data_IF_492935145039
#
_entry.id   IF_492935145039
#
_cell.length_a   1.000
_cell.length_b   1.000
_cell.length_c   1.000
_cell.angle_alpha   90.00
_cell.angle_beta   90.00
_cell.angle_gamma   90.00
#
_symmetry.space_group_name_H-M   'P 1'
#
loop_
_entity.id
_entity.type
_entity.pdbx_description
1 polymer ?
#
# COMPACT_ATOMS: atom_id res chain seq x y z
N UNK A 1 -63.27 54.22 20.47
CA UNK A 1 -63.76 54.81 22.11
C UNK A 1 -62.52 54.27 22.80
N UNK A 2 -61.97 55.00 23.93
CA UNK A 2 -61.09 55.31 24.74
C UNK A 2 -60.06 53.64 25.37
N UNK A 3 -58.61 54.14 25.52
CA UNK A 3 -57.73 53.40 26.61
C UNK A 3 -57.43 53.39 28.07
N UNK A 4 -57.14 52.12 28.42
CA UNK A 4 -56.40 52.62 29.21
C UNK A 4 -55.13 51.39 29.67
N UNK A 5 -53.94 51.24 29.49
CA UNK A 5 -52.77 51.83 29.63
C UNK A 5 -53.02 50.82 31.69
N UNK A 6 -52.08 49.99 31.86
CA UNK A 6 -51.03 49.31 32.59
C UNK A 6 -49.35 48.85 32.59
N UNK A 7 -48.85 50.21 32.01
CA UNK A 7 -47.38 49.96 32.44
C UNK A 7 -47.30 49.29 33.51
N UNK A 8 -45.93 48.08 33.64
CA UNK A 8 -44.95 47.76 34.40
C UNK A 8 -43.80 47.09 34.62
N UNK A 9 -42.90 47.42 33.33
CA UNK A 9 -41.47 47.34 34.23
C UNK A 9 -40.94 45.31 33.35
N UNK A 10 -40.46 46.06 32.05
CA UNK A 10 -39.26 45.51 32.12
C UNK A 10 -38.04 46.25 31.25
N UNK A 11 -36.93 46.41 32.02
CA UNK A 11 -35.87 47.30 31.12
C UNK A 11 -35.28 46.58 30.03
N UNK A 12 -35.54 47.02 28.85
CA UNK A 12 -35.23 46.63 27.57
C UNK A 12 -33.46 47.08 27.66
N UNK A 13 -32.71 45.79 27.78
CA UNK A 13 -31.65 46.27 27.30
C UNK A 13 -31.18 46.66 25.63
N UNK A 14 -30.96 47.82 25.49
CA UNK A 14 -30.30 48.37 24.43
C UNK A 14 -28.95 47.72 23.79
N UNK A 15 -29.24 46.87 23.15
CA UNK A 15 -27.84 46.59 22.38
C UNK A 15 -27.09 47.97 21.35
N UNK A 16 -26.50 48.20 22.00
CA UNK A 16 -25.46 48.77 21.62
C UNK A 16 -24.66 48.74 19.78
N UNK A 17 -24.88 49.44 19.71
CA UNK A 17 -24.16 49.12 18.22
C UNK A 17 -22.55 50.22 18.38
N UNK A 18 -21.76 49.49 18.75
CA UNK A 18 -20.26 50.35 19.30
C UNK A 18 -19.30 49.59 18.26
N UNK A 19 -19.78 50.33 17.09
CA UNK A 19 -18.70 49.51 15.94
C UNK A 19 -17.25 50.38 16.26
N UNK A 20 -16.26 49.71 17.58
CA UNK A 20 -15.11 49.87 17.68
C UNK A 20 -14.11 49.52 16.67
N UNK A 21 -13.47 50.33 15.94
CA UNK A 21 -12.22 50.14 15.10
C UNK A 21 -11.75 49.78 15.49
N UNK A 22 -10.81 48.49 15.09
CA UNK A 22 -9.80 47.74 15.71
C UNK A 22 -8.05 48.78 16.07
N UNK A 23 -7.68 48.84 17.50
CA UNK A 23 -6.82 49.56 17.65
C UNK A 23 -5.55 49.51 16.42
N UNK A 24 -4.84 50.32 16.03
CA UNK A 24 -4.15 49.95 15.30
C UNK A 24 -2.44 49.25 16.43
N UNK A 25 -1.99 48.57 16.13
CA UNK A 25 -1.02 47.72 17.20
C UNK A 25 0.17 49.14 17.03
N UNK A 26 0.52 49.37 18.40
CA UNK A 26 1.19 50.30 18.64
C UNK A 26 2.79 49.66 18.04
N UNK A 27 3.64 50.29 17.37
CA UNK A 27 4.99 49.77 17.35
C UNK A 27 6.09 50.33 18.36
N UNK A 28 5.88 49.53 19.22
CA UNK A 28 7.16 49.94 20.48
C UNK A 28 8.60 48.89 19.98
N UNK A 29 9.51 49.33 19.34
CA UNK A 29 10.62 48.75 18.85
C UNK A 29 11.47 49.48 20.25
N UNK A 30 12.06 47.77 20.36
CA UNK A 30 12.92 47.74 21.95
C UNK A 30 13.34 46.52 22.60
N UNK A 31 14.46 46.22 23.00
CA UNK A 31 15.37 44.68 23.03
C UNK A 31 14.97 43.70 23.13
N UNK A 32 13.80 43.63 24.23
CA UNK A 32 12.81 42.51 24.52
C UNK A 32 12.61 41.66 23.39
N UNK A 33 12.50 42.09 22.25
CA UNK A 33 12.04 41.27 21.00
C UNK A 33 13.42 40.61 20.35
N UNK A 34 14.61 41.36 20.66
CA UNK A 34 15.61 40.65 19.94
C UNK A 34 15.87 39.61 20.86
N UNK A 35 15.80 39.50 22.87
CA UNK A 35 16.13 38.52 23.62
C UNK A 35 15.17 37.57 22.81
N UNK A 36 13.77 37.63 22.71
CA UNK A 36 13.14 36.47 22.37
C UNK A 36 13.50 35.84 20.79
N UNK A 37 13.75 36.53 19.80
CA UNK A 37 14.44 36.22 18.19
C UNK A 37 16.08 35.51 18.82
N UNK A 38 16.47 35.72 20.18
CA UNK A 38 17.69 35.17 19.91
C UNK A 38 17.51 33.51 20.83
N UNK A 39 16.86 34.03 21.42
CA UNK A 39 16.30 32.70 22.13
C UNK A 39 15.76 31.06 21.06
N UNK A 40 14.65 31.96 19.95
CA UNK A 40 14.07 31.35 19.11
C UNK A 40 15.39 30.63 17.86
N UNK A 41 16.39 31.93 17.97
CA UNK A 41 17.57 31.54 17.32
C UNK A 41 18.22 30.45 17.76
N UNK A 42 18.51 30.17 19.19
CA UNK A 42 19.54 29.41 19.97
C UNK A 42 18.63 28.18 20.02
N UNK A 43 17.25 28.01 20.04
CA UNK A 43 16.42 26.92 20.28
C UNK A 43 16.04 26.40 18.62
N UNK A 44 15.96 27.20 17.80
CA UNK A 44 16.23 26.80 16.01
C UNK A 44 17.77 25.98 15.50
N UNK A 45 18.67 26.16 16.32
CA UNK A 45 19.72 25.64 16.03
C UNK A 45 19.74 24.41 16.85
N UNK A 46 19.30 24.40 17.94
CA UNK A 46 19.39 23.15 18.68
C UNK A 46 18.24 22.31 17.87
N UNK A 47 16.96 22.33 17.86
CA UNK A 47 16.03 21.59 16.98
C UNK A 47 16.73 21.25 15.44
N UNK A 48 17.61 22.23 14.91
CA UNK A 48 17.86 22.12 14.10
C UNK A 48 19.15 20.79 14.02
N UNK A 49 20.18 20.80 14.92
CA UNK A 49 21.37 20.05 15.38
C UNK A 49 20.04 18.62 15.64
N UNK A 50 18.99 18.50 16.31
CA UNK A 50 18.42 17.23 16.12
C UNK A 50 17.76 16.68 15.32
N UNK A 51 17.20 17.59 14.61
CA UNK A 51 16.51 16.88 12.94
C UNK A 51 17.37 16.22 12.03
N UNK A 52 18.72 16.28 12.26
CA UNK A 52 19.64 15.62 11.32
C UNK A 52 19.54 13.91 11.83
N UNK A 53 19.07 13.58 12.57
CA UNK A 53 19.14 12.14 13.12
C UNK A 53 18.05 11.87 12.68
N UNK A 54 17.16 11.57 12.23
CA UNK A 54 15.72 11.25 11.07
C UNK A 54 16.13 11.10 9.70
N UNK A 55 17.08 11.15 9.24
CA UNK A 55 17.58 11.37 7.98
C UNK A 55 18.43 9.76 7.86
N UNK A 56 19.02 9.62 8.81
CA UNK A 56 19.91 8.29 8.81
C UNK A 56 19.14 7.08 8.46
N UNK A 57 17.91 6.43 9.13
CA UNK A 57 16.79 5.54 8.80
C UNK A 57 16.31 5.41 7.73
N UNK A 58 16.21 6.67 6.70
CA UNK A 58 15.15 6.58 5.65
C UNK A 58 16.65 5.89 4.68
N UNK A 59 17.65 6.13 4.75
CA UNK A 59 19.14 5.54 3.62
C UNK A 59 19.03 4.18 4.11
N UNK A 60 18.99 3.75 4.72
CA UNK A 60 19.19 2.04 5.09
C UNK A 60 17.88 1.23 4.75
N UNK A 61 16.62 2.05 4.76
CA UNK A 61 15.46 1.53 3.97
C UNK A 61 15.66 1.89 2.50
N UNK A 62 16.36 2.71 2.07
CA UNK A 62 16.42 2.54 0.48
C UNK A 62 17.49 1.78 -0.02
N UNK A 63 18.61 1.22 1.11
CA UNK A 63 19.77 0.47 0.39
C UNK A 63 19.12 -0.80 0.07
N UNK A 64 18.17 -1.22 1.18
CA UNK A 64 17.56 -2.72 1.16
C UNK A 64 16.45 -2.83 -0.09
N UNK A 65 15.87 -1.96 -0.59
CA UNK A 65 15.36 -1.27 -1.70
C UNK A 65 15.91 -1.44 -2.78
N UNK A 66 17.66 -1.13 -2.74
CA UNK A 66 18.14 -1.50 -3.55
C UNK A 66 18.60 -2.41 -4.50
N UNK A 67 18.79 -3.20 -3.63
CA UNK A 67 18.77 -4.93 -4.26
C UNK A 67 17.53 -5.24 -4.99
N UNK A 68 16.67 -4.96 -4.49
CA UNK A 68 15.48 -5.39 -5.05
C UNK A 68 14.79 -4.26 -6.08
N UNK A 69 15.65 -3.57 -6.30
CA UNK A 69 14.88 -2.60 -7.57
C UNK A 69 16.38 -2.92 -8.42
N UNK A 70 17.55 -3.38 -8.52
CA UNK A 70 18.62 -3.91 -9.27
C UNK A 70 18.40 -4.88 -9.59
N UNK A 71 17.29 -6.31 -9.09
CA UNK A 71 16.80 -7.22 -9.62
C UNK A 71 16.22 -8.02 -8.84
N UNK A 72 14.65 -7.19 -9.59
CA UNK A 72 13.40 -7.48 -8.57
C UNK A 72 12.46 -9.06 -9.20
N UNK A 73 13.59 -9.76 -10.27
CA UNK A 73 13.82 -10.76 -11.00
C UNK A 73 14.60 -12.09 -10.30
N UNK A 74 15.22 -11.61 -9.26
CA UNK A 74 16.54 -12.63 -9.04
C UNK A 74 15.71 -13.54 -7.96
N UNK A 75 15.28 -13.34 -6.86
CA UNK A 75 14.70 -13.86 -6.23
C UNK A 75 13.40 -14.80 -6.67
N UNK A 76 12.61 -14.29 -7.47
CA UNK A 76 11.34 -15.11 -8.21
C UNK A 76 12.11 -15.96 -9.34
N UNK A 77 12.86 -15.45 -9.99
CA UNK A 77 13.95 -16.48 -10.56
C UNK A 77 14.76 -17.63 -9.90
N UNK A 78 15.19 -17.95 -9.04
CA UNK A 78 15.47 -18.37 -8.05
C UNK A 78 14.45 -19.71 -7.56
N UNK A 79 13.24 -18.75 -7.25
CA UNK A 79 11.92 -19.93 -6.60
C UNK A 79 12.02 -20.34 -7.92
N UNK A 80 11.40 -20.23 -8.98
CA UNK A 80 11.02 -21.06 -10.07
C UNK A 80 12.07 -22.02 -10.25
N UNK A 81 13.63 -21.97 -10.31
CA UNK A 81 14.41 -23.25 -10.87
C UNK A 81 14.17 -24.00 -9.41
N UNK A 82 14.19 -23.96 -8.75
CA UNK A 82 14.45 -24.38 -7.35
C UNK A 82 12.83 -25.13 -7.61
N UNK A 83 11.88 -24.60 -7.81
CA UNK A 83 10.47 -25.39 -7.96
C UNK A 83 10.58 -26.53 -9.39
N UNK A 84 10.90 -26.15 -10.47
CA UNK A 84 11.35 -26.81 -11.52
C UNK A 84 11.72 -27.88 -11.36
N UNK A 85 13.01 -27.84 -10.22
CA UNK A 85 13.91 -29.22 -9.98
C UNK A 85 13.80 -29.89 -8.90
N UNK A 86 12.07 -29.61 -8.37
CA UNK A 86 11.25 -30.41 -7.08
C UNK A 86 10.35 -31.18 -8.29
N UNK A 87 9.97 -30.28 -9.28
CA UNK A 87 8.83 -30.92 -9.90
C UNK A 87 8.86 -31.78 -11.13
N UNK A 88 10.37 -31.79 -11.57
CA UNK A 88 11.22 -32.25 -12.18
C UNK A 88 11.76 -33.95 -11.63
N UNK A 89 11.44 -33.76 -10.39
CA UNK A 89 11.71 -35.14 -9.72
C UNK A 89 10.93 -35.96 -9.60
N UNK A 90 9.46 -35.65 -10.05
CA UNK A 90 8.50 -36.14 -9.76
C UNK A 90 7.38 -36.38 -11.00
N UNK A 91 8.07 -36.18 -12.20
CA UNK A 91 7.71 -36.17 -13.63
C UNK A 91 8.82 -35.45 -14.52
N UNK A 92 8.29 -36.08 -15.55
CA UNK A 92 8.93 -35.50 -16.46
C UNK A 92 8.68 -34.29 -17.02
N UNK A 93 9.35 -33.12 -17.10
CA UNK A 93 9.03 -31.84 -17.52
C UNK A 93 8.93 -31.77 -19.29
N UNK A 94 8.18 -31.00 -19.94
CA UNK A 94 8.34 -30.23 -21.40
C UNK A 94 10.02 -30.05 -21.37
N UNK A 95 10.34 -29.66 -22.29
CA UNK A 95 11.59 -29.34 -22.50
C UNK A 95 11.90 -28.07 -23.49
N UNK A 96 12.88 -27.32 -23.34
CA UNK A 96 13.01 -26.25 -24.55
C UNK A 96 11.69 -24.68 -24.18
N UNK A 97 10.83 -24.83 -23.47
CA UNK A 97 10.21 -23.94 -22.96
C UNK A 97 10.78 -23.42 -20.98
N UNK A 98 10.11 -22.44 -20.60
CA UNK A 98 9.82 -21.73 -19.28
C UNK A 98 8.56 -22.17 -19.20
N UNK A 99 7.76 -22.60 -17.86
CA UNK A 99 6.13 -22.36 -17.72
C UNK A 99 6.09 -21.19 -17.22
N UNK A 100 4.81 -20.65 -17.24
CA UNK A 100 4.05 -19.78 -16.78
C UNK A 100 3.84 -20.50 -15.32
N UNK A 101 4.97 -19.83 -14.11
CA UNK A 101 4.04 -20.34 -12.83
C UNK A 101 3.00 -19.06 -11.95
N UNK A 102 1.90 -19.96 -11.64
CA UNK A 102 0.84 -18.81 -10.67
C UNK A 102 0.26 -19.71 -9.46
N UNK A 103 0.04 -18.99 -8.26
CA UNK A 103 -0.36 -19.57 -7.27
C UNK A 103 -1.75 -19.90 -7.35
N UNK A 104 -2.48 -20.65 -6.57
CA UNK A 104 -3.64 -20.60 -6.42
C UNK A 104 -3.97 -20.09 -4.69
N UNK A 105 -4.66 -19.14 -5.06
CA UNK A 105 -4.67 -17.81 -3.96
C UNK A 105 -6.02 -18.04 -3.11
N UNK A 106 -7.30 -18.81 -3.78
CA UNK A 106 -8.74 -19.08 -3.81
C UNK A 106 -9.22 -20.36 -4.52
N UNK A 107 -9.30 -21.81 -4.07
CA UNK A 107 -9.48 -22.85 -4.72
C UNK A 107 -10.70 -23.15 -4.34
N UNK A 108 -11.92 -22.12 -3.57
CA UNK A 108 -13.15 -22.48 -4.00
C UNK A 108 -13.96 -21.75 -4.88
N UNK A 109 -13.31 -20.41 -5.10
CA UNK A 109 -13.68 -19.73 -6.96
C UNK A 109 -13.32 -20.68 -8.26
N UNK A 110 -12.40 -21.54 -7.84
CA UNK A 110 -11.61 -22.76 -9.40
C UNK A 110 -12.57 -24.07 -8.84
N UNK A 111 -12.96 -24.04 -8.29
CA UNK A 111 -13.34 -25.75 -7.89
C UNK A 111 -14.08 -26.28 -8.75
N UNK A 112 -15.09 -25.23 -9.59
CA UNK A 112 -15.83 -26.05 -11.13
C UNK A 112 -14.81 -26.24 -11.91
N UNK A 113 -13.86 -25.81 -11.88
CA UNK A 113 -13.06 -26.65 -13.03
C UNK A 113 -12.03 -27.62 -12.14
N UNK A 114 -12.61 -28.76 -12.79
CA UNK A 114 -12.18 -30.17 -12.93
C UNK A 114 -10.65 -30.51 -12.60
N UNK A 115 -9.29 -29.66 -12.93
CA UNK A 115 -8.23 -29.24 -12.81
C UNK A 115 -7.87 -29.12 -11.32
N UNK A 116 -8.97 -28.01 -10.84
CA UNK A 116 -8.75 -27.42 -9.66
C UNK A 116 -9.37 -28.31 -8.35
N UNK A 117 -9.97 -29.10 -8.98
CA UNK A 117 -10.98 -29.80 -7.83
C UNK A 117 -10.28 -30.34 -6.59
N UNK A 118 -9.44 -30.76 -6.48
CA UNK A 118 -8.00 -31.31 -5.24
C UNK A 118 -6.99 -30.14 -5.23
N UNK A 119 -6.96 -28.65 -5.83
CA UNK A 119 -6.36 -27.88 -5.11
C UNK A 119 -6.74 -27.41 -3.95
N UNK A 120 -5.55 -26.94 -3.18
CA UNK A 120 -5.02 -26.17 -1.80
C UNK A 120 -4.60 -24.74 -2.63
N UNK A 121 -5.14 -23.59 -1.39
CA UNK A 121 -4.74 -22.19 -1.23
C UNK A 121 -3.05 -22.52 -1.46
N UNK A 122 -2.84 -22.13 -1.90
CA UNK A 122 -0.96 -21.89 -1.88
C UNK A 122 0.09 -22.75 -3.00
N UNK A 123 -1.01 -23.53 -3.65
CA UNK A 123 -0.57 -24.58 -4.96
C UNK A 123 0.18 -24.33 -5.73
N UNK A 124 0.84 -24.45 -6.45
CA UNK A 124 1.45 -24.06 -7.96
C UNK A 124 1.51 -24.32 -8.98
N UNK A 125 0.11 -23.73 -10.26
CA UNK A 125 -0.05 -24.02 -11.09
C UNK A 125 1.34 -23.89 -12.19
N UNK A 126 1.84 -24.64 -13.14
CA UNK A 126 3.05 -24.36 -14.27
C UNK A 126 1.94 -24.97 -15.50
N UNK A 127 2.21 -23.32 -16.39
CA UNK A 127 1.63 -24.04 -17.78
C UNK A 127 3.08 -23.27 -18.54
N UNK A 128 2.59 -24.61 -19.10
CA UNK A 128 3.39 -24.74 -20.61
C UNK A 128 2.46 -24.83 -21.88
N UNK A 129 2.77 -23.81 -22.85
CA UNK A 129 1.97 -23.49 -23.65
C UNK A 129 2.30 -23.62 -24.85
N UNK A 130 3.61 -24.04 -25.23
CA UNK A 130 4.19 -25.03 -26.76
C UNK A 130 4.00 -26.10 -26.24
N UNK A 131 3.67 -27.30 -25.28
CA UNK A 131 3.53 -28.37 -25.07
C UNK A 131 2.04 -28.68 -24.40
N UNK A 132 1.25 -27.22 -24.19
CA UNK A 132 -0.39 -27.39 -23.54
C UNK A 132 -0.67 -28.22 -22.77
N UNK A 133 0.19 -28.31 -21.57
CA UNK A 133 0.25 -28.81 -20.37
C UNK A 133 0.12 -28.08 -19.41
N UNK A 134 -1.09 -28.11 -18.34
CA UNK A 134 -0.88 -27.64 -16.86
C UNK A 134 -0.69 -28.62 -16.07
N UNK A 135 0.24 -28.36 -15.06
CA UNK A 135 0.66 -29.33 -13.66
C UNK A 135 -0.05 -28.09 -12.76
N UNK A 136 -0.47 -28.96 -11.95
CA UNK A 136 -0.92 -28.42 -10.77
C UNK A 136 0.17 -29.31 -9.39
N UNK A 137 0.64 -28.15 -8.73
CA UNK A 137 1.55 -28.74 -7.94
C UNK A 137 1.53 -28.48 -6.40
N UNK A 138 1.67 -28.98 -5.24
CA UNK A 138 1.30 -28.93 -3.45
C UNK A 138 2.68 -28.60 -3.28
N UNK A 139 3.75 -27.37 -3.24
CA UNK A 139 4.67 -27.21 -2.49
C UNK A 139 5.41 -27.72 -1.10
N UNK A 140 3.69 -28.11 -0.51
CA UNK A 140 4.14 -28.27 0.92
C UNK A 140 4.38 -30.19 1.40
N UNK A 141 3.71 -30.50 0.75
CA UNK A 141 3.45 -32.19 0.24
C UNK A 141 4.22 -32.54 -0.77
N UNK A 142 5.34 -31.66 -1.70
CA UNK A 142 6.16 -32.18 -2.40
C UNK A 142 5.41 -33.17 -3.56
N UNK A 143 4.00 -33.11 -4.05
CA UNK A 143 3.80 -34.01 -4.96
C UNK A 143 2.41 -33.25 -5.81
N UNK A 144 2.57 -34.01 -6.94
CA UNK A 144 1.99 -33.47 -8.27
C UNK A 144 0.11 -34.18 -7.73
N UNK A 145 -0.19 -32.87 -7.99
CA UNK A 145 -1.83 -32.96 -7.51
C UNK A 145 -3.07 -32.92 -8.80
N UNK A 146 -2.24 -32.91 -9.67
CA UNK A 146 -3.00 -32.97 -11.46
C UNK A 146 -2.46 -32.11 -12.35
N UNK A 147 -3.01 -33.02 -13.46
CA UNK A 147 -1.97 -32.65 -14.73
C UNK A 147 -3.10 -33.06 -16.07
N UNK A 148 -3.17 -31.42 -16.67
CA UNK A 148 -4.38 -31.71 -17.68
C UNK A 148 -3.80 -31.25 -18.95
N UNK A 149 -3.78 -30.95 -19.93
CA UNK A 149 -3.79 -30.61 -21.35
C UNK A 149 -4.85 -29.09 -21.63
N UNK A 150 -4.01 -27.96 -21.77
CA UNK A 150 -4.42 -26.76 -21.94
C UNK A 150 -4.97 -26.78 -23.22
N UNK A 151 -5.89 -26.28 -23.54
CA UNK A 151 -6.82 -25.70 -24.89
C UNK A 151 -6.77 -24.20 -24.36
N UNK A 152 -5.90 -23.58 -25.41
CA UNK A 152 -6.09 -21.89 -25.26
C UNK A 152 -6.77 -21.89 -26.50
N UNK A 153 -9.09 -21.37 -26.01
CA UNK A 153 -9.82 -21.13 -26.73
C UNK A 153 -8.92 -19.20 -27.25
N UNK A 154 -9.84 -19.38 -28.26
CA UNK A 154 -10.23 -17.78 -28.70
C UNK A 154 -11.34 -17.28 -28.45
N UNK A 155 -10.98 -17.27 -26.78
CA UNK A 155 -12.17 -15.98 -26.36
C UNK A 155 -11.76 -14.99 -26.51
N UNK A 156 -12.16 -14.04 -27.49
CA UNK A 156 -11.72 -12.87 -27.75
C UNK A 156 -12.16 -12.14 -28.92
N UNK A 157 -12.77 -12.31 -29.95
CA UNK A 157 -13.12 -11.67 -30.95
C UNK A 157 -14.19 -11.73 -31.52
N UNK A 158 -15.58 -11.22 -30.64
CA UNK A 158 -16.73 -10.52 -30.92
C UNK A 158 -17.39 -10.02 -30.24
N UNK A 159 -17.20 -8.95 -30.12
CA UNK A 159 -18.87 -8.03 -29.72
C UNK A 159 -18.66 -6.40 -30.10
#
# INVERSE_FOLDING_TARGET
MNVPELMKKAPVMKMSPDGGRPKPLGKSSGPIMVVFILIFAVASLYFFSQWGAAKTQIKRLQAELADVRQNPGKAAREETVSLLQRVGKLMVLPEGEEPTVATVNDPERLKAQPFFAKAKQGDKVLIYTNAKKAILYDPVANLIVEVAPVSFGQEGAAQ
#
